data_IF_855827261809
#
_entry.id   IF_855827261809
#
_cell.length_a   1.000
_cell.length_b   1.000
_cell.length_c   1.000
_cell.angle_alpha   90.00
_cell.angle_beta   90.00
_cell.angle_gamma   90.00
#
_symmetry.space_group_name_H-M   'P 1'
#
loop_
_entity.id
_entity.type
_entity.pdbx_description
1 polymer ?
#
# COMPACT_ATOMS: atom_id res chain seq x y z
N UNK A 1 -4.14 16.63 -1.29
CA UNK A 1 -4.41 15.17 -1.39
C UNK A 1 -3.38 13.94 -1.01
N UNK A 2 -3.95 12.82 -0.42
CA UNK A 2 -2.46 12.32 0.29
C UNK A 2 -2.62 10.60 -0.32
N UNK A 3 -2.40 9.88 -0.16
CA UNK A 3 -2.24 8.30 -0.05
C UNK A 3 -1.43 8.29 1.38
N UNK A 4 -2.37 6.93 1.70
CA UNK A 4 -2.15 6.43 3.12
C UNK A 4 -1.26 7.31 3.96
N UNK A 5 -1.99 8.35 4.04
CA UNK A 5 -1.35 9.48 5.18
C UNK A 5 -0.44 10.60 4.40
N UNK A 6 0.26 10.65 3.26
CA UNK A 6 1.07 10.80 3.08
C UNK A 6 1.22 11.77 1.79
N UNK A 7 1.06 12.82 1.61
CA UNK A 7 0.95 14.54 0.55
C UNK A 7 1.48 13.48 -0.91
N UNK A 8 0.59 13.48 -2.05
CA UNK A 8 1.12 13.29 -3.18
C UNK A 8 2.38 14.15 -3.55
N UNK A 9 2.93 15.10 -3.40
CA UNK A 9 4.11 16.00 -3.96
C UNK A 9 5.03 15.67 -2.58
N UNK A 10 4.76 14.84 -1.94
CA UNK A 10 5.94 14.65 -0.98
C UNK A 10 7.13 14.14 -1.71
N UNK A 11 6.85 13.02 -2.70
CA UNK A 11 7.91 12.58 -3.36
C UNK A 11 9.20 13.55 -4.13
N UNK A 12 10.27 13.53 -4.48
CA UNK A 12 10.82 14.84 -5.31
C UNK A 12 9.85 14.57 -6.86
N UNK A 13 9.29 15.03 -7.66
CA UNK A 13 8.86 15.79 -9.10
C UNK A 13 7.45 14.94 -8.93
N UNK A 14 7.28 14.52 -8.00
CA UNK A 14 5.34 14.38 -7.62
C UNK A 14 4.48 15.42 -7.60
N UNK A 15 3.70 15.25 -8.39
CA UNK A 15 2.56 16.74 -8.21
C UNK A 15 1.95 16.76 -6.97
N UNK A 16 1.19 18.14 -6.97
CA UNK A 16 0.72 18.00 -5.08
C UNK A 16 -1.15 17.85 -5.93
N UNK A 17 -1.47 17.41 -7.26
CA UNK A 17 -2.41 16.69 -7.53
C UNK A 17 -2.45 16.06 -8.38
N UNK A 18 -3.51 14.62 -8.30
CA UNK A 18 -3.56 13.84 -9.34
C UNK A 18 -5.29 14.05 -9.44
N UNK A 19 -5.45 14.32 -10.68
CA UNK A 19 -7.02 14.06 -11.20
C UNK A 19 -7.41 12.66 -12.14
N UNK A 20 -8.31 11.62 -11.02
CA UNK A 20 -8.28 10.28 -11.48
C UNK A 20 -10.03 10.26 -11.17
N UNK A 21 -10.22 9.06 -12.35
CA UNK A 21 -11.52 8.97 -11.93
C UNK A 21 -12.15 7.85 -11.25
N UNK A 22 -11.22 6.66 -10.79
CA UNK A 22 -11.06 6.02 -10.29
C UNK A 22 -9.91 6.12 -9.36
N UNK A 23 -9.63 5.16 -8.10
CA UNK A 23 -8.58 5.12 -7.32
C UNK A 23 -8.81 3.45 -6.31
N UNK A 24 -7.95 2.95 -6.90
CA UNK A 24 -7.91 1.01 -5.95
C UNK A 24 -7.37 1.98 -4.99
N UNK A 25 -8.52 1.21 -3.62
CA UNK A 25 -7.68 1.40 -2.40
C UNK A 25 -7.36 0.04 -1.87
N UNK A 26 -6.33 -0.72 -1.56
CA UNK A 26 -5.52 -1.86 -0.76
C UNK A 26 -6.54 -1.42 0.69
N UNK A 27 -6.95 -2.82 1.30
CA UNK A 27 -7.42 -2.98 2.70
C UNK A 27 -6.44 -2.17 3.67
N UNK A 28 -6.83 -1.41 4.23
CA UNK A 28 -6.67 -0.47 5.12
C UNK A 28 -6.16 0.38 4.25
N UNK A 29 -5.94 0.74 3.32
CA UNK A 29 -4.97 2.03 2.37
C UNK A 29 -6.20 3.40 2.54
N UNK A 30 -5.62 4.33 2.51
CA UNK A 30 -6.02 5.55 3.02
C UNK A 30 -6.33 6.80 1.58
N UNK A 31 -7.05 7.41 1.06
CA UNK A 31 -7.13 8.31 0.41
C UNK A 31 -8.04 9.65 0.77
N UNK A 32 -7.43 10.64 0.88
CA UNK A 32 -7.74 11.86 0.87
C UNK A 32 -7.80 12.60 -0.48
N UNK A 33 -9.12 13.18 -1.00
CA UNK A 33 -9.36 13.67 -2.11
C UNK A 33 -10.41 14.67 -2.28
N UNK A 34 -10.23 15.52 -2.89
CA UNK A 34 -11.80 16.73 -2.96
C UNK A 34 -12.55 16.06 -4.63
N UNK A 35 -13.61 16.38 -4.47
CA UNK A 35 -14.40 16.34 -5.69
C UNK A 35 -15.10 17.19 -5.91
N UNK A 36 -15.50 17.61 -7.24
CA UNK A 36 -16.18 18.72 -7.71
C UNK A 36 -17.46 17.82 -7.94
N UNK A 37 -18.48 18.46 -7.12
CA UNK A 37 -19.95 18.61 -6.49
C UNK A 37 -20.83 18.37 -8.04
N UNK A 38 -21.80 17.23 -8.00
CA UNK A 38 -22.37 16.61 -9.12
C UNK A 38 -23.70 17.78 -8.91
N UNK A 39 -24.28 17.76 -10.46
CA UNK A 39 -25.48 19.19 -10.60
C UNK A 39 -26.77 18.24 -10.48
N UNK A 40 -27.05 16.77 -9.90
CA UNK A 40 -27.45 16.23 -9.78
C UNK A 40 -27.36 14.88 -8.56
N UNK A 41 -27.98 14.38 -7.79
CA UNK A 41 -28.14 13.62 -6.72
C UNK A 41 -27.25 12.00 -7.47
N UNK A 42 -26.30 11.73 -7.20
CA UNK A 42 -25.24 10.84 -7.76
C UNK A 42 -24.85 10.25 -6.59
N UNK A 43 -24.77 9.04 -6.69
CA UNK A 43 -23.84 7.92 -6.11
C UNK A 43 -22.48 7.75 -5.89
N UNK A 44 -21.90 7.93 -4.73
CA UNK A 44 -20.23 7.51 -4.61
C UNK A 44 -20.49 6.27 -4.38
N UNK A 45 -19.87 5.28 -5.15
CA UNK A 45 -19.83 3.66 -5.34
C UNK A 45 -18.22 3.09 -5.68
N UNK A 46 -18.14 1.99 -5.23
CA UNK A 46 -16.95 1.10 -5.08
C UNK A 46 -17.09 0.46 -6.74
N UNK A 47 -16.42 0.03 -7.62
CA UNK A 47 -16.91 -0.86 -8.56
C UNK A 47 -16.14 -1.86 -8.33
N UNK A 48 -17.16 -2.77 -9.20
CA UNK A 48 -16.51 -4.44 -8.89
C UNK A 48 -14.80 -4.54 -9.17
N UNK A 49 -14.16 -5.36 -7.99
CA UNK A 49 -13.07 -5.55 -8.31
C UNK A 49 -12.83 -7.61 -8.31
N UNK A 50 -11.85 -7.63 -9.89
CA UNK A 50 -11.67 -8.67 -9.47
C UNK A 50 -10.30 -9.40 -8.67
N UNK A 51 -10.57 -9.72 -7.29
CA UNK A 51 -9.42 -10.28 -6.73
C UNK A 51 -8.64 -11.26 -7.02
N UNK A 52 -8.84 -11.92 -8.73
CA UNK A 52 -8.31 -13.38 -8.78
C UNK A 52 -9.24 -14.54 -8.70
N UNK A 53 -9.32 -15.61 -9.24
CA UNK A 53 -9.80 -17.07 -9.26
C UNK A 53 -10.32 -17.52 -7.97
N UNK A 54 -8.94 -17.08 -6.41
CA UNK A 54 -8.85 -17.66 -5.43
C UNK A 54 -9.46 -16.82 -5.07
N UNK A 55 -9.93 -15.55 -5.09
CA UNK A 55 -10.22 -14.76 -3.91
C UNK A 55 -11.83 -14.00 -3.83
N UNK A 56 -12.13 -13.35 -2.48
CA UNK A 56 -13.30 -13.19 -2.66
C UNK A 56 -13.50 -12.35 -3.60
N UNK A 57 -15.42 -12.24 -4.20
CA UNK A 57 -15.77 -11.59 -5.07
C UNK A 57 -16.14 -9.74 -4.05
N UNK A 58 -15.66 -8.91 -4.74
CA UNK A 58 -15.89 -7.25 -4.49
C UNK A 58 -16.79 -6.65 -5.21
N UNK A 59 -18.23 -7.06 -4.91
CA UNK A 59 -19.07 -6.43 -5.83
C UNK A 59 -19.54 -4.70 -5.83
N UNK A 60 -19.88 -4.09 -6.49
CA UNK A 60 -20.31 -2.72 -6.53
C UNK A 60 -20.80 -2.46 -5.32
N UNK A 61 -20.60 -1.66 -4.60
CA UNK A 61 -21.46 -0.76 -3.53
C UNK A 61 -21.69 0.67 -3.26
N UNK A 62 -22.53 0.96 -2.85
CA UNK A 62 -22.85 2.75 -3.11
C UNK A 62 -22.63 2.62 -1.52
N UNK A 63 -21.49 3.64 -1.34
CA UNK A 63 -20.97 4.40 -0.13
C UNK A 63 -21.57 5.55 0.54
N UNK A 64 -22.09 6.24 -0.49
CA UNK A 64 -22.68 7.64 -0.29
C UNK A 64 -23.40 8.15 -1.28
N UNK A 65 -24.78 8.94 -1.21
CA UNK A 65 -25.31 10.20 -2.10
C UNK A 65 -24.74 11.11 -1.84
N UNK A 66 -24.18 11.75 -2.82
CA UNK A 66 -23.79 13.12 -3.24
C UNK A 66 -24.83 13.58 -3.82
N UNK A 67 -25.69 15.00 -2.82
CA UNK A 67 -26.61 15.83 -3.23
C UNK A 67 -26.07 17.33 -3.66
N UNK A 68 -26.06 17.68 -4.61
CA UNK A 68 -26.12 19.50 -5.08
C UNK A 68 -26.30 19.95 -4.19
N UNK A 69 -25.57 20.98 -3.19
CA UNK A 69 -26.13 21.94 -2.39
C UNK A 69 -26.44 22.89 -3.09
N UNK A 70 -27.95 22.50 -3.25
CA UNK A 70 -28.53 24.28 -3.95
C UNK A 70 -28.11 25.13 -3.00
N UNK A 71 -27.56 26.40 -3.77
CA UNK A 71 -26.84 27.46 -3.08
C UNK A 71 -26.56 27.68 -1.90
N UNK A 72 -26.15 26.84 -0.90
CA UNK A 72 -25.55 26.91 0.13
C UNK A 72 -24.70 28.16 0.58
N UNK A 73 -25.28 29.06 1.16
CA UNK A 73 -24.76 30.67 1.40
C UNK A 73 -23.02 29.94 1.68
N UNK A 74 -22.61 30.72 0.52
CA UNK A 74 -21.23 30.66 1.42
C UNK A 74 -20.91 30.73 3.19
N UNK A 75 -21.17 29.73 3.79
CA UNK A 75 -20.72 30.17 5.37
C UNK A 75 -19.08 30.32 5.24
N UNK A 76 -18.60 31.56 4.67
CA UNK A 76 -17.34 32.37 4.51
C UNK A 76 -16.81 32.61 5.93
N UNK A 77 -16.96 31.54 6.75
CA UNK A 77 -15.94 31.07 7.89
C UNK A 77 -15.79 29.58 8.30
N UNK A 78 -15.17 28.98 7.32
CA UNK A 78 -14.29 27.82 7.84
C UNK A 78 -13.28 28.77 8.48
N UNK A 79 -13.14 29.19 9.79
CA UNK A 79 -11.97 29.44 11.02
C UNK A 79 -11.20 28.76 10.89
N UNK A 80 -10.01 28.92 9.47
CA UNK A 80 -8.95 27.91 9.51
C UNK A 80 -8.56 28.87 10.93
N UNK A 81 -8.49 28.12 12.20
CA UNK A 81 -7.67 28.48 13.59
C UNK A 81 -6.03 28.14 13.01
N UNK A 82 -5.80 29.79 13.01
CA UNK A 82 -4.44 30.06 13.11
C UNK A 82 -3.75 28.84 13.63
N UNK A 83 -3.18 28.17 12.76
CA UNK A 83 -1.34 27.61 13.33
C UNK A 83 -1.78 27.13 14.65
N UNK A 84 -1.79 25.47 14.56
CA UNK A 84 -1.00 24.46 15.54
C UNK A 84 0.29 25.07 14.92
N UNK A 85 1.41 25.47 15.97
CA UNK A 85 2.53 25.34 14.85
C UNK A 85 2.41 24.00 15.90
N UNK A 86 2.44 23.43 15.15
CA UNK A 86 2.82 21.46 15.51
C UNK A 86 4.38 22.11 14.99
N UNK A 87 5.45 21.70 15.39
CA UNK A 87 7.10 22.03 14.94
C UNK A 87 6.45 20.75 13.62
N UNK A 88 7.39 20.65 12.97
CA UNK A 88 7.02 19.57 12.21
C UNK A 88 7.59 18.77 12.65
N UNK A 89 7.34 17.50 12.57
CA UNK A 89 8.16 16.29 13.42
C UNK A 89 9.60 16.50 12.21
N UNK A 90 10.29 16.03 12.44
CA UNK A 90 11.55 15.85 11.88
C UNK A 90 11.07 15.43 10.58
N UNK A 91 11.32 16.11 9.36
CA UNK A 91 10.94 15.62 8.18
C UNK A 91 11.53 14.34 7.60
N UNK A 92 10.65 12.91 8.39
CA UNK A 92 10.91 11.89 7.20
C UNK A 92 11.98 12.17 5.94
N UNK A 93 12.64 11.51 5.64
CA UNK A 93 13.84 11.84 4.13
C UNK A 93 12.38 11.60 3.02
N UNK A 94 11.39 11.50 3.20
CA UNK A 94 10.79 11.36 1.72
C UNK A 94 10.43 12.45 0.61
N UNK A 95 11.26 13.74 1.34
CA UNK A 95 11.14 14.84 -0.06
C UNK A 95 12.61 14.53 -1.00
N UNK A 96 13.21 13.43 -0.45
CA UNK A 96 14.38 13.51 -1.25
C UNK A 96 14.12 12.38 -1.72
N UNK A 97 14.91 11.88 -3.25
CA UNK A 97 15.40 10.63 -3.94
C UNK A 97 16.30 9.63 -2.63
N UNK A 98 15.82 8.38 -3.23
CA UNK A 98 16.21 7.37 -2.39
C UNK A 98 17.37 7.50 -3.19
N UNK A 99 18.70 6.88 -2.10
CA UNK A 99 20.10 6.57 -2.46
C UNK A 99 19.70 4.65 -2.90
N UNK A 100 20.79 4.59 -3.84
CA UNK A 100 20.85 2.84 -4.27
C UNK A 100 20.37 2.12 -3.39
N UNK A 101 19.88 1.31 -3.20
CA UNK A 101 19.43 0.41 -2.38
C UNK A 101 20.78 -0.63 -1.63
N UNK A 102 21.31 -0.66 -0.43
CA UNK A 102 22.04 -1.28 0.18
C UNK A 102 22.17 -2.54 0.22
N UNK A 103 20.90 -3.60 0.18
CA UNK A 103 20.43 -4.83 0.04
C UNK A 103 19.59 -5.27 -0.80
N UNK A 104 19.29 -6.31 -1.63
CA UNK A 104 17.63 -6.89 -2.29
C UNK A 104 17.80 -8.14 -1.28
N UNK A 105 16.71 -7.97 -1.35
CA UNK A 105 15.43 -9.53 -0.92
C UNK A 105 14.41 -9.34 -1.45
N UNK A 106 14.44 -10.91 -1.10
CA UNK A 106 12.65 -11.63 -1.69
C UNK A 106 11.93 -11.89 -1.19
N UNK A 107 10.92 -12.06 -0.51
CA UNK A 107 9.58 -12.50 0.31
C UNK A 107 8.58 -13.02 -0.29
N UNK A 108 7.95 -14.41 -0.15
CA UNK A 108 6.62 -14.34 -1.15
C UNK A 108 5.34 -15.03 -0.58
N UNK A 109 4.64 -14.87 -0.73
CA UNK A 109 3.37 -15.14 -0.28
C UNK A 109 2.92 -16.50 -0.84
N UNK A 110 1.96 -17.32 -0.04
CA UNK A 110 1.37 -18.32 -0.76
C UNK A 110 0.62 -19.04 0.47
N UNK A 111 -0.90 -20.34 -0.19
CA UNK A 111 -1.50 -20.05 0.60
C UNK A 111 -1.11 -22.16 0.30
N UNK A 112 -1.62 -22.32 1.24
CA UNK A 112 -2.40 -24.02 1.26
C UNK A 112 -3.10 -24.33 -0.12
N UNK A 113 -3.26 -25.57 -0.26
CA UNK A 113 -4.28 -26.10 -1.87
C UNK A 113 -5.53 -25.75 -1.37
N UNK A 114 -6.06 -25.67 -0.26
CA UNK A 114 -7.55 -25.44 0.55
C UNK A 114 -7.79 -24.17 0.54
N UNK A 115 -7.03 -22.74 0.35
CA UNK A 115 -6.94 -21.43 0.73
C UNK A 115 -7.59 -21.26 1.88
N UNK A 116 -7.00 -21.82 2.72
CA UNK A 116 -7.22 -22.13 4.50
C UNK A 116 -6.08 -21.97 5.66
N UNK A 117 -4.63 -21.65 5.20
CA UNK A 117 -3.73 -21.69 5.63
C UNK A 117 -2.70 -20.54 4.49
N UNK A 118 -2.29 -19.65 5.00
CA UNK A 118 -1.32 -18.52 4.79
C UNK A 118 0.27 -18.22 5.02
N UNK A 119 1.26 -17.81 3.77
CA UNK A 119 2.66 -18.18 4.46
C UNK A 119 3.02 -16.99 3.65
N UNK A 120 4.52 -16.57 4.91
CA UNK A 120 5.12 -15.65 4.64
C UNK A 120 6.70 -16.60 4.02
N UNK A 121 7.08 -16.65 3.06
CA UNK A 121 8.12 -17.72 3.07
C UNK A 121 8.00 -19.24 3.36
N UNK A 122 6.76 -19.55 2.92
CA UNK A 122 6.45 -20.89 3.50
C UNK A 122 6.18 -21.00 4.86
N UNK A 123 6.48 -20.21 6.00
CA UNK A 123 6.01 -19.67 7.57
C UNK A 123 4.63 -19.73 7.85
N UNK A 124 3.48 -19.47 8.57
CA UNK A 124 2.91 -19.15 9.62
C UNK A 124 3.33 -17.89 10.07
N UNK A 125 3.07 -17.20 10.51
CA UNK A 125 3.39 -16.43 11.59
C UNK A 125 3.16 -17.12 13.44
N UNK A 126 4.21 -17.00 14.23
CA UNK A 126 3.98 -17.67 15.49
C UNK A 126 4.83 -16.36 16.21
N UNK A 127 4.05 -15.99 17.35
CA UNK A 127 4.81 -15.25 18.17
C UNK A 127 5.99 -15.60 19.22
N UNK A 128 6.83 -14.87 18.96
CA UNK A 128 8.49 -15.05 19.05
C UNK A 128 9.25 -15.20 18.25
N UNK A 129 8.79 -15.76 17.33
CA UNK A 129 9.80 -16.14 16.23
C UNK A 129 10.75 -14.90 16.36
N UNK A 130 11.84 -15.51 15.63
CA UNK A 130 13.23 -14.71 14.90
C UNK A 130 12.66 -13.78 14.13
N UNK A 131 13.40 -12.67 13.68
CA UNK A 131 12.74 -12.30 12.68
C UNK A 131 13.46 -12.54 11.39
N UNK A 132 12.44 -12.44 9.98
CA UNK A 132 12.76 -13.48 9.12
C UNK A 132 13.75 -12.15 8.39
N UNK A 133 13.47 -10.88 8.50
CA UNK A 133 14.87 -10.47 8.18
C UNK A 133 15.41 -9.40 9.11
N UNK A 134 17.01 -9.24 9.16
CA UNK A 134 17.35 -8.18 10.11
C UNK A 134 18.13 -7.54 9.02
N UNK A 135 17.35 -6.03 9.82
CA UNK A 135 17.94 -4.76 8.54
C UNK A 135 18.60 -4.15 8.94
N UNK A 136 19.40 -3.20 8.46
CA UNK A 136 20.12 -2.18 8.71
C UNK A 136 19.65 -0.97 8.88
N UNK A 137 19.49 -0.26 10.14
CA UNK A 137 19.23 0.95 10.18
C UNK A 137 20.11 2.47 9.14
N UNK A 138 19.48 3.07 8.87
CA UNK A 138 19.64 4.04 8.18
C UNK A 138 20.28 3.81 6.40
N UNK A 139 19.30 2.50 5.90
CA UNK A 139 19.50 2.16 4.47
C UNK A 139 17.89 1.91 3.66
N UNK A 140 18.37 2.32 2.66
CA UNK A 140 17.11 1.71 1.58
C UNK A 140 17.41 0.18 1.40
N UNK A 141 15.96 -0.50 1.02
CA UNK A 141 16.30 -1.98 0.76
C UNK A 141 15.31 -1.87 -0.69
N UNK A 142 15.73 -2.71 -1.31
CA UNK A 142 14.84 -3.28 -2.55
C UNK A 142 14.05 -4.41 -2.71
N UNK A 143 13.27 -4.80 -2.28
CA UNK A 143 12.43 -6.38 -1.81
C UNK A 143 11.36 -6.59 -3.28
N UNK A 144 11.64 -7.54 -3.44
CA UNK A 144 10.73 -8.36 -4.99
C UNK A 144 9.77 -9.42 -3.80
N UNK A 145 8.19 -8.84 -3.71
CA UNK A 145 7.65 -9.57 -3.18
C UNK A 145 6.82 -10.16 -4.07
N UNK A 146 6.93 -11.69 -4.00
CA UNK A 146 5.95 -12.51 -4.77
C UNK A 146 4.67 -13.32 -4.24
N UNK A 147 3.72 -13.32 -5.38
CA UNK A 147 2.74 -14.01 -5.13
C UNK A 147 2.43 -15.06 -5.97
N UNK A 148 2.54 -16.64 -5.14
CA UNK A 148 2.13 -17.79 -5.79
C UNK A 148 1.00 -18.22 -5.74
N UNK A 149 -0.46 -17.12 -5.65
CA UNK A 149 -1.47 -18.22 -4.99
C UNK A 149 -2.52 -17.38 -6.35
N UNK A 150 -3.82 -18.10 -6.38
CA UNK A 150 -4.81 -17.28 -7.76
C UNK A 150 -5.79 -15.64 -7.18
N UNK A 151 -4.82 -15.79 -5.72
CA UNK A 151 -6.06 -14.46 -5.22
C UNK A 151 -4.56 -13.10 -4.83
N UNK A 152 -5.21 -12.03 -5.43
CA UNK A 152 -4.59 -10.86 -5.21
C UNK A 152 -4.45 -10.90 -3.46
N UNK A 153 -2.97 -10.32 -2.77
CA UNK A 153 -2.31 -10.03 -1.76
C UNK A 153 -2.88 -8.39 -1.58
N UNK A 154 -2.16 -7.96 -0.48
CA UNK A 154 -2.13 -6.64 0.12
C UNK A 154 -1.06 -6.29 0.99
N UNK A 155 0.64 -6.27 0.34
CA UNK A 155 1.61 -6.02 0.78
C UNK A 155 1.33 -5.01 1.90
N UNK A 156 1.76 -5.41 3.45
CA UNK A 156 1.52 -3.92 4.39
C UNK A 156 2.62 -3.64 4.77
N UNK A 157 3.20 -2.99 5.05
CA UNK A 157 4.84 -2.97 6.28
C UNK A 157 4.37 -1.99 7.54
N UNK A 158 4.63 -2.12 8.06
CA UNK A 158 4.81 -1.05 9.55
C UNK A 158 6.03 -0.04 9.79
N UNK A 159 5.64 0.93 10.00
CA UNK A 159 6.99 1.78 10.50
C UNK A 159 7.46 2.64 9.13
N UNK A 160 7.42 1.83 8.53
CA UNK A 160 8.01 2.47 7.08
C UNK A 160 7.21 2.59 6.00
N UNK A 161 7.63 3.78 5.34
CA UNK A 161 7.28 3.82 3.71
C UNK A 161 7.86 3.34 2.43
N UNK A 162 7.23 2.96 1.37
CA UNK A 162 8.02 2.72 0.20
C UNK A 162 7.68 3.16 -1.20
N UNK A 163 8.34 2.97 -2.23
CA UNK A 163 8.20 3.31 -3.60
C UNK A 163 7.77 2.02 -4.33
N UNK A 164 6.67 1.98 -5.26
CA UNK A 164 6.69 0.90 -6.38
C UNK A 164 7.27 0.64 -7.59
N UNK A 165 8.51 0.53 -7.94
CA UNK A 165 9.78 0.47 -8.75
C UNK A 165 9.18 -0.06 -10.25
N UNK A 166 8.18 -1.09 -10.02
CA UNK A 166 7.84 -2.32 -11.08
C UNK A 166 6.77 -3.20 -10.52
N UNK A 167 5.87 -3.47 -11.38
CA UNK A 167 4.37 -4.63 -11.53
C UNK A 167 4.75 -5.49 -12.15
N UNK A 168 4.56 -6.98 -11.79
CA UNK A 168 4.62 -8.11 -12.98
C UNK A 168 5.78 -7.82 -14.09
N UNK A 169 7.29 -7.27 -13.40
CA UNK A 169 8.17 -7.10 -14.27
C UNK A 169 7.92 -6.02 -14.93
N UNK A 170 6.95 -4.88 -15.11
CA UNK A 170 6.60 -3.71 -15.92
C UNK A 170 7.59 -2.46 -14.74
N UNK A 171 8.12 -1.70 -15.20
CA UNK A 171 8.23 -0.32 -14.60
C UNK A 171 7.28 0.26 -14.48
N UNK A 172 7.41 0.87 -13.26
CA UNK A 172 6.32 2.33 -13.06
C UNK A 172 7.10 3.12 -13.45
N UNK A 173 6.25 3.99 -14.16
CA UNK A 173 6.70 5.66 -14.49
C UNK A 173 6.59 6.56 -13.65
N UNK A 174 7.65 7.57 -13.31
CA UNK A 174 7.21 8.60 -12.79
C UNK A 174 5.91 9.34 -13.05
N UNK A 175 5.40 9.93 -12.18
CA UNK A 175 5.73 10.35 -11.26
C UNK A 175 5.49 9.39 -9.62
N UNK A 176 6.55 8.96 -9.00
CA UNK A 176 6.51 8.12 -7.98
C UNK A 176 5.59 8.77 -6.38
N UNK A 177 4.99 7.27 -5.70
CA UNK A 177 4.17 7.87 -4.48
C UNK A 177 4.75 6.93 -3.25
N UNK A 178 4.59 7.59 -2.33
CA UNK A 178 4.98 7.09 -0.88
C UNK A 178 3.80 6.08 -0.79
N UNK A 179 3.83 4.95 -0.14
CA UNK A 179 2.54 3.82 0.04
C UNK A 179 3.17 2.96 1.44
N UNK A 180 2.49 2.68 2.39
CA UNK A 180 2.99 1.62 3.06
C UNK A 180 2.03 0.15 2.58
N UNK A 181 0.88 0.23 1.90
CA UNK A 181 0.34 -0.81 1.60
C UNK A 181 -0.04 -0.68 -0.14
N UNK A 182 0.47 -2.26 -1.13
CA UNK A 182 0.38 -2.17 -2.18
C UNK A 182 -0.84 -3.71 -2.31
N UNK A 183 -1.25 -3.19 -3.41
CA UNK A 183 -2.17 -4.83 -4.11
C UNK A 183 -0.91 -5.04 -5.11
N UNK A 184 -0.33 -6.88 -4.00
CA UNK A 184 0.25 -7.90 -4.68
C UNK A 184 -0.68 -8.63 -5.77
N UNK A 185 -0.03 -8.65 -6.92
CA UNK A 185 -1.08 -9.29 -8.16
C UNK A 185 -1.15 -10.65 -7.82
N UNK A 186 -1.94 -11.57 -8.18
CA UNK A 186 -2.02 -12.96 -8.10
C UNK A 186 -1.15 -13.29 -9.62
N UNK A 187 -0.97 -14.60 -8.99
CA UNK A 187 0.18 -15.10 -10.19
C UNK A 187 -1.10 -15.74 -11.54
N UNK A 188 -0.41 -15.63 -12.64
CA UNK A 188 -0.70 -15.69 -14.22
C UNK A 188 -0.47 -17.11 -14.71
N UNK A 189 -1.18 -17.89 -15.30
CA UNK A 189 -0.82 -19.25 -15.95
C UNK A 189 -0.71 -18.61 -17.69
N UNK A 190 0.31 -19.09 -18.18
CA UNK A 190 0.99 -18.63 -19.52
C UNK A 190 0.70 -19.61 -20.27
N UNK A 191 0.87 -19.00 -21.62
CA UNK A 191 -0.01 -20.20 -23.17
C UNK A 191 1.00 -21.52 -23.23
N UNK A 192 1.64 -21.20 -22.45
CA UNK A 192 3.14 -22.59 -22.44
C UNK A 192 2.29 -23.46 -21.24
N UNK A 193 1.99 -22.98 -20.94
CA UNK A 193 1.25 -24.12 -19.31
C UNK A 193 2.43 -23.60 -18.01
N UNK A 194 3.32 -22.94 -18.17
CA UNK A 194 4.15 -22.67 -16.72
C UNK A 194 3.25 -21.32 -15.88
N UNK A 195 3.39 -20.72 -14.66
CA UNK A 195 2.69 -20.17 -13.95
C UNK A 195 4.15 -18.93 -13.45
N UNK A 196 3.65 -17.81 -13.85
CA UNK A 196 4.21 -16.85 -13.42
C UNK A 196 4.04 -16.05 -11.98
N UNK A 197 4.25 -16.41 -11.04
CA UNK A 197 4.25 -15.14 -9.84
C UNK A 197 3.92 -14.06 -10.17
N UNK A 198 2.65 -13.37 -9.24
CA UNK A 198 2.83 -12.18 -9.54
C UNK A 198 3.27 -11.47 -8.35
N UNK A 199 3.81 -10.01 -8.71
CA UNK A 199 5.34 -9.39 -8.41
C UNK A 199 4.84 -8.17 -8.39
N UNK A 200 5.53 -7.27 -7.09
CA UNK A 200 6.25 -5.68 -6.81
C UNK A 200 7.65 -5.99 -6.69
N UNK A 201 7.86 -5.11 -7.09
CA UNK A 201 9.72 -4.31 -6.58
C UNK A 201 9.43 -2.93 -6.12
N UNK A 202 9.40 -2.55 -4.59
CA UNK A 202 9.30 -1.90 -4.11
C UNK A 202 10.67 -1.64 -3.50
N UNK A 203 10.61 -0.07 -3.44
CA UNK A 203 12.10 0.34 -2.52
C UNK A 203 11.96 1.29 -1.38
N UNK A 204 12.40 0.49 -0.12
CA UNK A 204 11.93 0.52 1.33
C UNK A 204 12.93 1.67 1.89
N UNK A 205 12.26 2.53 2.63
CA UNK A 205 13.20 3.26 3.28
C UNK A 205 12.86 3.22 4.83
N UNK A 206 14.22 2.72 5.31
CA UNK A 206 14.97 2.17 6.83
C UNK A 206 15.85 3.53 7.07
N UNK A 207 15.46 4.49 6.85
CA UNK A 207 16.92 5.73 6.92
C UNK A 207 16.33 6.44 8.16
N UNK A 208 15.26 6.48 8.57
CA UNK A 208 14.65 6.47 9.32
C UNK A 208 15.80 6.51 11.22
N UNK A 209 16.02 6.66 12.13
CA UNK A 209 16.68 6.06 13.15
C UNK A 209 15.52 5.92 14.11
N UNK A 210 14.47 6.52 14.20
CA UNK A 210 13.36 6.22 15.01
C UNK A 210 12.68 4.86 14.63
N UNK A 211 12.48 4.74 13.43
CA UNK A 211 11.86 2.81 13.41
C UNK A 211 12.57 2.05 14.58
N UNK A 212 13.85 1.95 14.95
CA UNK A 212 14.65 0.96 14.97
C UNK A 212 13.83 0.25 16.50
N UNK A 213 13.86 -1.25 16.20
CA UNK A 213 12.94 -2.01 17.09
C UNK A 213 12.36 -3.14 16.06
N UNK A 214 11.50 -3.94 16.14
CA UNK A 214 10.68 -5.15 15.60
C UNK A 214 9.40 -4.80 15.35
N UNK A 215 9.13 -4.80 13.96
CA UNK A 215 7.68 -4.98 13.69
C UNK A 215 7.55 -5.69 12.20
N UNK A 216 6.37 -5.47 11.96
CA UNK A 216 5.67 -6.60 10.95
C UNK A 216 5.16 -6.12 9.70
N UNK A 217 5.78 -7.33 9.07
CA UNK A 217 4.85 -7.02 7.51
C UNK A 217 4.28 -8.38 7.16
N UNK A 218 2.82 -7.84 6.92
CA UNK A 218 1.42 -9.25 6.56
C UNK A 218 1.08 -8.72 5.33
N UNK A 219 0.36 -9.42 4.79
CA UNK A 219 -1.39 -9.33 3.86
C UNK A 219 -2.42 -8.50 4.78
N UNK A 220 -2.83 -7.40 3.86
CA UNK A 220 -3.44 -6.37 4.59
C UNK A 220 -5.01 -7.63 4.45
N UNK A 221 -4.84 -8.61 4.16
CA UNK A 221 -6.26 -9.24 4.06
C UNK A 221 -6.65 -9.69 5.40
N UNK A 222 -7.73 -9.32 5.89
CA UNK A 222 -7.35 -9.59 7.72
C UNK A 222 -7.52 -10.88 8.15
N UNK A 223 -8.40 -11.66 7.44
CA UNK A 223 -8.75 -13.08 7.42
C UNK A 223 -7.30 -13.77 6.66
N UNK A 224 -6.19 -13.48 6.51
CA UNK A 224 -5.21 -13.74 5.71
C UNK A 224 -4.18 -13.75 6.84
N UNK A 225 -4.10 -12.30 7.34
CA UNK A 225 -3.18 -11.92 8.76
C UNK A 225 -3.09 -12.50 9.53
N UNK A 226 -4.51 -13.04 10.05
CA UNK A 226 -4.83 -13.85 11.71
C UNK A 226 -4.59 -15.28 11.15
N UNK A 227 -4.85 -15.85 9.71
CA UNK A 227 -4.43 -17.11 9.41
C UNK A 227 -3.18 -17.12 9.48
N UNK A 228 -2.30 -16.46 9.28
CA UNK A 228 -0.95 -16.30 9.82
C UNK A 228 0.07 -15.57 8.29
N UNK A 229 -0.07 -15.13 7.31
CA UNK A 229 0.15 -14.12 6.35
C UNK A 229 1.05 -13.21 6.82
N UNK A 230 1.79 -13.22 7.87
CA UNK A 230 2.58 -12.05 8.55
C UNK A 230 4.12 -12.43 9.18
N UNK A 231 5.01 -11.75 9.22
CA UNK A 231 6.17 -12.17 9.01
C UNK A 231 6.82 -10.98 10.13
N UNK A 232 7.55 -11.13 10.88
CA UNK A 232 8.49 -9.84 11.68
C UNK A 232 9.60 -9.42 10.99
N UNK A 233 10.29 -8.14 10.98
CA UNK A 233 11.13 -7.64 10.91
C UNK A 233 12.15 -6.87 12.25
N UNK A 234 13.21 -6.81 12.22
CA UNK A 234 14.01 -6.27 13.03
C UNK A 234 14.94 -5.14 11.87
N UNK A 235 14.35 -3.73 12.38
CA UNK A 235 16.01 -2.45 12.58
C UNK A 235 16.59 -2.62 13.38
N UNK A 236 17.94 -2.84 12.49
CA UNK A 236 19.02 -2.11 13.95
C UNK A 236 20.44 -1.12 13.44
#
# INVERSE_FOLDING_TARGET
MALDGVPLDMYPGSPPMLAVQHLVLPAAGRAEFVVFGPSQTTPLMTSCYFTGNGGDPDPEATLAWLRPTGAMQRETQAVLTPHLRVNPLRRNLMSVALPPPAQRRTTVFSENAAGTQFFIDGKQFAPGEPPRFIIKSGTVEEWTVLNKTNEIHDFHIHQVHFIVEAINGVPVPPPYFWYDSFILPYQTKNSDGTTTPGSLKLLLDFRDPVIKGKFVYHCHLLDHEDKGMMATIAVE
#
